data_IF_178730102283
#
_entry.id   IF_178730102283
#
_cell.length_a   1.000
_cell.length_b   1.000
_cell.length_c   1.000
_cell.angle_alpha   90.00
_cell.angle_beta   90.00
_cell.angle_gamma   90.00
#
_symmetry.space_group_name_H-M   'P 1'
#
loop_
_entity.id
_entity.type
_entity.pdbx_description
1 polymer ?
#
# COMPACT_ATOMS: atom_id res chain seq x y z
N UNK A 1 12.49 18.93 81.96
CA UNK A 1 11.63 18.35 81.18
C UNK A 1 11.00 18.94 80.22
N UNK A 2 11.67 18.44 78.60
CA UNK A 2 10.76 19.34 77.22
C UNK A 2 11.74 18.49 76.16
N UNK A 3 11.22 17.35 75.89
CA UNK A 3 11.38 17.01 74.82
C UNK A 3 11.41 17.53 73.76
N UNK A 4 12.29 17.92 72.77
CA UNK A 4 12.54 18.21 71.63
C UNK A 4 12.67 17.19 70.45
N UNK A 5 11.03 17.15 69.59
CA UNK A 5 10.92 16.30 68.13
C UNK A 5 11.81 16.90 67.29
N UNK A 6 12.87 16.18 66.64
CA UNK A 6 13.20 16.03 65.60
C UNK A 6 12.44 15.81 64.26
N UNK A 7 11.71 16.15 64.10
CA UNK A 7 11.02 15.82 62.64
C UNK A 7 12.48 15.29 61.54
N UNK A 8 12.36 14.31 60.71
CA UNK A 8 13.14 14.04 59.69
C UNK A 8 12.66 14.15 58.63
N UNK A 9 12.93 15.28 57.95
CA UNK A 9 12.01 15.16 56.37
C UNK A 9 12.78 14.41 55.22
N UNK A 10 12.36 13.31 55.26
CA UNK A 10 12.75 12.21 53.81
C UNK A 10 12.37 13.28 53.02
N UNK A 11 13.26 13.65 52.07
CA UNK A 11 13.16 13.83 50.54
C UNK A 11 12.56 12.28 49.73
N UNK A 12 11.65 11.94 49.20
CA UNK A 12 10.97 11.36 47.78
C UNK A 12 11.80 12.06 46.95
N UNK A 13 13.09 11.17 46.58
CA UNK A 13 13.01 11.94 44.83
C UNK A 13 11.94 11.09 44.29
N UNK A 14 11.13 11.21 43.27
CA UNK A 14 10.51 10.75 42.41
C UNK A 14 11.41 10.99 40.92
N UNK A 15 12.17 9.81 40.86
CA UNK A 15 12.51 9.56 39.80
C UNK A 15 11.61 9.00 38.66
N UNK A 16 11.10 9.91 37.71
CA UNK A 16 10.33 10.00 36.60
C UNK A 16 10.91 8.91 35.77
N UNK A 17 10.33 7.49 35.43
CA UNK A 17 10.83 6.88 34.56
C UNK A 17 9.92 7.49 33.10
N UNK A 18 10.23 8.31 32.53
CA UNK A 18 9.71 8.90 30.86
C UNK A 18 9.58 7.21 30.23
N UNK A 19 8.39 6.72 30.39
CA UNK A 19 7.84 5.84 29.44
C UNK A 19 8.28 6.29 28.05
N UNK A 20 9.23 5.86 27.25
CA UNK A 20 9.36 6.44 25.94
C UNK A 20 7.82 5.21 25.43
N UNK A 21 6.62 6.05 24.98
CA UNK A 21 5.89 5.31 24.29
C UNK A 21 6.84 5.43 22.86
N UNK A 22 6.67 4.26 22.24
CA UNK A 22 7.47 3.98 20.89
C UNK A 22 6.30 4.62 19.82
N UNK A 23 6.46 6.17 19.17
CA UNK A 23 6.00 6.77 18.40
C UNK A 23 5.75 6.01 16.79
N UNK A 24 4.37 5.35 16.30
CA UNK A 24 4.51 5.16 15.19
C UNK A 24 4.56 6.12 14.29
N UNK A 25 6.12 6.29 14.00
CA UNK A 25 6.60 7.00 13.08
C UNK A 25 7.29 6.76 12.06
N UNK A 26 6.45 7.09 10.71
CA UNK A 26 6.89 6.64 9.49
C UNK A 26 8.79 6.94 9.35
N UNK A 27 9.29 5.94 8.80
CA UNK A 27 10.67 6.37 8.47
C UNK A 27 10.64 6.32 6.92
N UNK A 28 11.10 7.55 6.01
CA UNK A 28 11.81 7.21 5.26
C UNK A 28 12.72 6.62 4.64
N UNK A 29 12.24 5.06 4.07
CA UNK A 29 13.25 4.20 3.86
C UNK A 29 13.86 4.40 2.72
N UNK A 30 13.36 5.27 1.37
CA UNK A 30 13.70 5.27 0.05
C UNK A 30 13.48 6.71 -0.28
N UNK A 31 14.54 7.54 -0.81
CA UNK A 31 14.45 8.80 -1.67
C UNK A 31 15.06 9.00 -2.90
N UNK A 32 15.01 8.67 -4.52
CA UNK A 32 15.53 8.63 -5.49
C UNK A 32 14.74 8.56 -6.68
N UNK A 33 14.83 9.41 -7.80
CA UNK A 33 13.95 9.74 -9.06
C UNK A 33 13.19 10.24 -8.90
N UNK A 34 12.84 11.09 -8.26
CA UNK A 34 11.43 11.27 -7.62
C UNK A 34 10.26 10.52 -7.34
N UNK A 35 10.90 9.78 -6.68
CA UNK A 35 10.10 8.54 -5.47
C UNK A 35 10.38 8.74 -4.26
N UNK A 36 9.60 8.72 -3.18
CA UNK A 36 10.09 8.34 -1.82
C UNK A 36 8.54 7.96 -1.43
N UNK A 37 9.54 6.36 -0.35
CA UNK A 37 8.98 5.16 -0.09
C UNK A 37 8.49 5.66 1.31
N UNK A 38 7.92 5.46 2.60
CA UNK A 38 8.27 5.12 4.06
C UNK A 38 8.00 4.22 4.47
N UNK A 39 8.12 3.64 5.27
CA UNK A 39 7.52 2.49 6.08
C UNK A 39 7.21 3.14 7.71
N UNK A 40 6.51 2.12 8.03
CA UNK A 40 5.78 2.62 9.35
C UNK A 40 5.05 1.03 9.55
N UNK A 41 5.46 1.01 11.02
CA UNK A 41 4.18 -0.41 11.50
C UNK A 41 3.23 0.57 12.68
N UNK A 42 2.37 -0.04 13.07
CA UNK A 42 1.14 0.61 14.01
C UNK A 42 1.14 -0.77 15.03
N UNK A 43 0.79 0.48 15.94
CA UNK A 43 0.20 -0.92 17.27
C UNK A 43 -0.51 -1.58 17.12
N UNK A 44 -1.78 -1.61 16.53
CA UNK A 44 -2.79 -2.39 16.47
C UNK A 44 -1.94 -3.49 14.58
N UNK A 45 -0.95 -3.21 14.24
CA UNK A 45 -0.96 -4.63 12.97
C UNK A 45 0.79 -4.67 12.89
N UNK A 46 1.32 -6.08 13.67
CA UNK A 46 2.74 -5.88 13.49
C UNK A 46 3.05 -6.25 11.97
N UNK A 47 2.46 -5.82 11.15
CA UNK A 47 2.66 -6.26 9.85
C UNK A 47 3.21 -4.52 9.06
N UNK A 48 4.41 -4.83 8.70
CA UNK A 48 5.02 -3.32 8.39
C UNK A 48 4.24 -3.01 7.14
N UNK A 49 3.72 -1.67 6.94
CA UNK A 49 3.19 -0.66 5.74
C UNK A 49 3.80 0.05 5.38
N UNK A 50 3.95 0.32 3.84
CA UNK A 50 4.10 1.04 3.14
C UNK A 50 3.33 2.28 2.64
N UNK A 51 4.13 3.05 2.33
CA UNK A 51 3.39 4.47 1.94
C UNK A 51 4.48 4.90 0.82
N UNK A 52 4.44 4.59 -0.43
CA UNK A 52 5.15 6.24 -1.74
C UNK A 52 4.14 6.96 -2.82
N UNK A 53 5.40 7.51 -2.80
CA UNK A 53 4.50 8.78 -3.62
C UNK A 53 5.48 9.22 -5.07
N UNK A 54 4.59 9.74 -6.07
CA UNK A 54 5.60 10.68 -7.28
C UNK A 54 4.86 11.24 -7.75
N UNK A 55 5.18 12.00 -8.67
CA UNK A 55 5.38 12.95 -9.58
C UNK A 55 4.96 12.63 -11.30
N UNK A 56 4.01 12.51 -12.35
CA UNK A 56 4.26 12.41 -13.67
C UNK A 56 4.07 13.48 -14.23
N UNK A 57 4.11 13.65 -15.64
CA UNK A 57 3.69 14.90 -16.78
C UNK A 57 2.71 13.67 -17.06
N UNK A 58 1.77 13.91 -16.81
CA UNK A 58 0.50 13.33 -17.80
C UNK A 58 -0.47 13.57 -17.35
N UNK A 59 -1.64 13.76 -17.54
CA UNK A 59 -2.97 13.90 -17.41
C UNK A 59 -3.34 12.82 -16.16
N UNK A 60 -3.80 13.38 -15.01
CA UNK A 60 -4.76 12.48 -14.07
C UNK A 60 -5.10 11.17 -14.54
N UNK A 61 -6.08 11.35 -15.68
CA UNK A 61 -6.90 10.37 -15.70
C UNK A 61 -5.85 9.22 -16.87
N UNK A 62 -5.14 9.55 -17.75
CA UNK A 62 -4.11 8.55 -17.88
C UNK A 62 -3.41 7.48 -16.56
N UNK A 63 -2.90 8.25 -15.73
CA UNK A 63 -2.41 7.58 -14.34
C UNK A 63 -3.33 6.37 -13.62
N UNK A 64 -4.88 6.80 -13.67
CA UNK A 64 -5.69 5.98 -13.18
C UNK A 64 -6.03 4.63 -14.13
N UNK A 65 -5.79 5.17 -15.20
CA UNK A 65 -6.15 4.11 -16.22
C UNK A 65 -5.03 3.28 -16.15
N UNK A 66 -3.70 3.23 -16.05
CA UNK A 66 -2.60 1.97 -15.97
C UNK A 66 -3.05 1.19 -14.85
N UNK A 67 -3.79 1.64 -13.46
CA UNK A 67 -4.39 1.25 -12.64
C UNK A 67 -5.27 0.07 -12.39
N UNK A 68 -6.15 0.62 -13.48
CA UNK A 68 -7.16 0.07 -14.14
C UNK A 68 -7.45 -0.92 -14.66
N UNK A 69 -6.57 -0.90 -15.61
CA UNK A 69 -6.23 -2.02 -16.29
C UNK A 69 -5.11 -3.19 -15.83
N UNK A 70 -6.60 -4.12 -15.13
CA UNK A 70 -6.09 -5.10 -13.93
C UNK A 70 -5.35 -5.96 -14.69
N UNK A 71 -6.08 -6.66 -15.64
CA UNK A 71 -5.40 -7.71 -17.09
C UNK A 71 -3.66 -7.16 -17.51
N UNK A 72 -2.86 -6.37 -17.55
CA UNK A 72 -2.20 -5.80 -18.09
C UNK A 72 -1.15 -5.72 -16.82
N UNK A 73 -1.64 -5.83 -15.59
CA UNK A 73 -0.62 -5.42 -14.15
C UNK A 73 0.60 -6.30 -14.17
N UNK A 74 0.71 -7.65 -14.72
CA UNK A 74 1.84 -8.27 -15.05
C UNK A 74 2.72 -8.15 -15.80
N UNK A 75 2.59 -7.50 -16.22
CA UNK A 75 3.48 -6.08 -17.61
C UNK A 75 4.48 -5.64 -16.92
N UNK A 76 3.80 -4.59 -15.52
CA UNK A 76 4.68 -3.54 -14.98
C UNK A 76 4.73 -3.51 -13.42
N UNK A 77 3.85 -4.57 -12.98
CA UNK A 77 3.91 -4.77 -11.60
C UNK A 77 5.01 -5.64 -11.05
N UNK A 78 6.18 -5.34 -10.14
CA UNK A 78 6.72 -6.58 -9.98
C UNK A 78 5.95 -8.18 -9.00
N UNK A 79 5.99 -9.29 -9.38
CA UNK A 79 6.54 -10.01 -8.54
C UNK A 79 4.77 -10.56 -8.81
N UNK A 80 4.27 -10.07 -9.28
CA UNK A 80 2.70 -10.16 -10.29
C UNK A 80 3.05 -11.15 -11.36
N UNK A 81 2.59 -12.79 -11.08
CA UNK A 81 2.03 -13.48 -12.46
C UNK A 81 1.18 -13.57 -12.99
N UNK A 82 -0.16 -13.40 -12.35
CA UNK A 82 -1.29 -13.36 -12.58
C UNK A 82 -2.06 -12.15 -12.07
N UNK A 83 -3.37 -11.46 -12.85
CA UNK A 83 -4.03 -10.91 -12.37
C UNK A 83 -4.93 -10.80 -13.75
N UNK A 84 -6.41 -10.68 -12.92
CA UNK A 84 -7.73 -11.27 -13.66
C UNK A 84 -8.85 -10.41 -13.06
N UNK A 85 -9.48 -9.87 -13.88
CA UNK A 85 -10.92 -8.74 -13.34
C UNK A 85 -11.80 -10.30 -13.07
N UNK A 86 -12.56 -10.41 -11.80
CA UNK A 86 -13.53 -11.27 -11.64
C UNK A 86 -15.49 -10.65 -11.58
N UNK A 87 -15.09 -9.76 -11.14
CA UNK A 87 -16.20 -8.64 -11.32
C UNK A 87 -16.15 -7.11 -11.56
N UNK A 88 -17.17 -6.29 -11.91
CA UNK A 88 -17.09 -4.78 -12.04
C UNK A 88 -18.31 -4.21 -12.59
N UNK A 89 -18.66 -3.14 -11.54
CA UNK A 89 -19.86 -2.58 -11.81
C UNK A 89 -19.35 -1.14 -11.83
N UNK A 90 -19.45 -0.90 -13.18
CA UNK A 90 -18.68 1.09 -13.14
C UNK A 90 -19.55 2.22 -12.12
N UNK A 91 -20.75 1.81 -12.28
CA UNK A 91 -21.93 2.78 -11.72
C UNK A 91 -21.74 2.81 -10.03
N UNK A 92 -21.24 1.78 -9.31
CA UNK A 92 -21.00 1.85 -8.30
C UNK A 92 -19.01 2.28 -7.83
N UNK A 93 -18.61 2.07 -9.06
CA UNK A 93 -17.46 2.16 -9.31
C UNK A 93 -16.51 0.88 -7.93
N UNK A 94 -17.40 -0.97 -7.77
CA UNK A 94 -16.97 -1.41 -7.33
C UNK A 94 -16.37 -2.77 -8.34
N UNK A 95 -15.69 -3.30 -7.61
CA UNK A 95 -14.96 -4.58 -8.29
C UNK A 95 -14.36 -5.46 -7.98
N UNK A 96 -14.46 -6.77 -8.29
CA UNK A 96 -13.25 -7.91 -7.69
C UNK A 96 -12.62 -8.53 -8.36
N UNK A 97 -11.35 -8.79 -8.08
CA UNK A 97 -10.15 -9.52 -9.21
C UNK A 97 -9.39 -10.71 -8.04
N UNK A 98 -9.04 -11.34 -9.01
CA UNK A 98 -8.44 -12.68 -8.96
C UNK A 98 -6.42 -12.19 -9.12
N UNK A 99 -5.47 -12.14 -7.82
CA UNK A 99 -4.28 -11.87 -8.29
C UNK A 99 -3.34 -12.90 -7.96
N UNK A 100 -2.40 -13.15 -8.16
CA UNK A 100 -1.43 -14.16 -8.24
C UNK A 100 0.23 -13.80 -8.04
N UNK A 101 0.73 -13.91 -7.21
CA UNK A 101 1.98 -12.64 -6.38
C UNK A 101 2.79 -14.15 -6.52
N UNK A 102 4.37 -13.95 -7.74
CA UNK A 102 5.34 -14.42 -8.52
C UNK A 102 6.53 -14.54 -6.88
N UNK A 103 6.35 -15.44 -6.36
CA UNK A 103 7.54 -15.88 -4.81
C UNK A 103 8.75 -15.88 -5.66
N UNK A 104 9.83 -15.49 -5.35
CA UNK A 104 11.30 -16.23 -5.75
C UNK A 104 11.10 -17.27 -5.07
N UNK A 105 11.84 -18.75 -5.85
CA UNK A 105 11.97 -19.79 -4.91
C UNK A 105 12.96 -19.86 -4.19
N UNK A 106 13.13 -20.80 -2.70
CA UNK A 106 12.49 -21.72 -3.09
C UNK A 106 10.57 -21.27 -2.15
N UNK A 107 10.06 -20.17 -2.03
CA UNK A 107 9.05 -19.68 -1.47
C UNK A 107 7.83 -20.01 -2.71
N UNK A 108 6.91 -20.98 -1.95
CA UNK A 108 6.03 -20.96 -3.09
C UNK A 108 5.01 -19.65 -3.26
N UNK A 109 4.25 -19.67 -4.58
CA UNK A 109 3.85 -18.66 -4.57
C UNK A 109 2.36 -18.13 -4.06
N UNK A 110 1.83 -17.06 -3.96
CA UNK A 110 0.92 -16.60 -3.42
C UNK A 110 -0.27 -15.99 -3.76
N UNK A 111 -1.58 -16.23 -3.97
CA UNK A 111 -2.74 -15.75 -4.07
C UNK A 111 -3.85 -14.83 -3.16
N UNK A 112 -4.50 -13.88 -3.92
CA UNK A 112 -5.36 -12.86 -3.29
C UNK A 112 -6.51 -13.01 -4.35
N UNK A 113 -7.66 -12.90 -3.62
CA UNK A 113 -8.83 -12.22 -3.62
C UNK A 113 -9.37 -10.94 -3.56
N UNK A 114 -9.39 -9.93 -4.17
CA UNK A 114 -9.47 -8.38 -4.17
C UNK A 114 -10.92 -7.68 -4.06
N UNK A 115 -11.11 -6.93 -3.10
CA UNK A 115 -12.52 -6.35 -3.43
C UNK A 115 -12.09 -4.67 -3.67
N UNK A 116 -12.46 -3.98 -4.56
CA UNK A 116 -11.94 -2.85 -4.29
C UNK A 116 -13.10 -2.07 -4.54
N UNK A 117 -12.79 -0.35 -4.50
CA UNK A 117 -13.76 0.22 -4.29
C UNK A 117 -12.66 2.15 -5.17
N UNK A 118 -13.06 2.30 -6.46
CA UNK A 118 -12.86 3.44 -6.82
C UNK A 118 -14.37 4.38 -6.27
N UNK A 119 -13.44 5.57 -6.24
CA UNK A 119 -14.30 7.02 -6.28
C UNK A 119 -13.65 7.78 -6.30
N UNK A 120 -14.55 9.29 -7.02
CA UNK A 120 -13.32 10.74 -6.61
C UNK A 120 -13.96 11.46 -5.76
N UNK A 121 -12.99 12.27 -5.17
CA UNK A 121 -13.36 12.88 -4.04
C UNK A 121 -13.97 14.08 -4.45
N UNK A 122 -14.42 14.74 -3.35
CA UNK A 122 -14.80 16.26 -3.32
C UNK A 122 -13.36 17.31 -4.17
N UNK A 123 -12.52 16.90 -3.36
CA UNK A 123 -11.65 17.73 -4.05
C UNK A 123 -11.26 17.55 -5.59
N UNK A 124 -11.54 16.48 -5.99
CA UNK A 124 -11.44 16.01 -7.54
C UNK A 124 -10.15 15.05 -7.51
N UNK A 125 -9.61 14.74 -6.27
CA UNK A 125 -8.68 13.60 -6.13
C UNK A 125 -9.25 12.39 -6.74
N UNK A 126 -8.95 11.13 -7.21
CA UNK A 126 -9.39 9.84 -7.21
C UNK A 126 -8.81 8.75 -6.41
N UNK A 127 -9.70 8.04 -5.63
CA UNK A 127 -8.80 6.85 -4.66
C UNK A 127 -9.70 5.79 -5.28
N UNK A 128 -8.60 4.71 -4.75
CA UNK A 128 -8.79 2.87 -5.34
C UNK A 128 -8.72 2.55 -3.90
N UNK A 129 -9.68 2.03 -3.40
CA UNK A 129 -9.07 1.13 -2.32
C UNK A 129 -9.22 0.12 -2.71
N UNK A 130 -7.98 -0.89 -2.22
CA UNK A 130 -8.20 -2.49 -2.14
C UNK A 130 -8.26 -3.36 -0.61
N UNK A 131 -8.82 -4.22 -0.83
CA UNK A 131 -8.93 -5.43 0.31
C UNK A 131 -8.61 -6.73 -0.10
N UNK A 132 -8.43 -7.44 1.08
CA UNK A 132 -8.25 -9.09 0.62
C UNK A 132 -9.95 -9.44 0.98
N UNK A 133 -10.69 -10.25 0.46
CA UNK A 133 -11.98 -11.12 1.03
C UNK A 133 -11.65 -12.34 0.54
N UNK A 134 -12.30 -12.94 1.36
CA UNK A 134 -12.22 -14.88 1.35
C UNK A 134 -13.82 -15.24 0.96
N UNK A 135 -13.21 -16.97 0.30
CA UNK A 135 -14.75 -17.60 0.24
C UNK A 135 -15.12 -16.67 -1.00
N UNK A 136 -14.45 -16.20 -2.29
CA UNK A 136 -14.82 -15.57 -3.11
C UNK A 136 -14.50 -16.42 -4.36
N UNK A 137 -13.64 -16.86 -4.18
CA UNK A 137 -12.88 -17.92 -5.69
C UNK A 137 -12.03 -18.68 -5.16
N UNK A 138 -12.04 -20.17 -5.87
CA UNK A 138 -11.71 -21.64 -5.35
C UNK A 138 -10.33 -21.35 -5.07
N UNK A 139 -9.79 -22.02 -4.21
CA UNK A 139 -8.54 -22.22 -3.37
C UNK A 139 -7.41 -23.02 -4.50
N UNK A 140 -5.84 -22.63 -5.08
CA UNK A 140 -5.91 -23.05 -6.05
C UNK A 140 -4.75 -23.98 -5.64
N UNK A 141 -4.03 -25.06 -6.01
CA UNK A 141 -3.01 -25.81 -5.63
C UNK A 141 -2.00 -24.79 -5.73
N UNK A 142 -0.90 -25.30 -4.82
CA UNK A 142 0.55 -25.29 -4.86
C UNK A 142 0.83 -23.86 -4.74
N UNK A 143 -0.34 -22.90 -3.73
CA UNK A 143 -0.24 -21.42 -4.10
C UNK A 143 -0.65 -20.98 -2.73
N UNK A 144 -0.15 -20.12 -1.94
CA UNK A 144 -0.82 -19.84 -0.11
C UNK A 144 -1.82 -18.80 -0.56
N UNK A 145 -3.10 -18.81 -0.39
CA UNK A 145 -4.10 -17.57 0.10
C UNK A 145 -3.65 -16.51 1.26
N UNK A 146 -3.50 -15.41 0.61
CA UNK A 146 -3.64 -14.16 1.66
C UNK A 146 -4.56 -14.35 2.15
N UNK A 147 -4.84 -13.93 3.49
CA UNK A 147 -6.16 -12.99 3.90
C UNK A 147 -6.04 -12.19 4.49
N UNK A 148 -4.60 -11.47 4.61
CA UNK A 148 -4.64 -9.93 5.01
C UNK A 148 -3.83 -9.15 4.24
N UNK A 149 -4.55 -8.44 2.94
CA UNK A 149 -3.89 -7.73 2.20
C UNK A 149 -4.78 -6.50 2.63
N UNK A 150 -4.44 -5.07 1.93
CA UNK A 150 -4.67 -3.98 1.61
C UNK A 150 -3.72 -3.03 0.84
N UNK A 151 -4.39 -2.50 -0.69
CA UNK A 151 -3.17 -2.09 -1.30
C UNK A 151 -4.27 -0.66 -1.63
N UNK A 152 -3.96 0.71 -1.27
CA UNK A 152 -4.60 1.95 -1.65
C UNK A 152 -3.98 3.02 -2.53
N UNK A 153 -4.51 3.41 -3.64
CA UNK A 153 -4.52 4.33 -4.66
C UNK A 153 -4.84 6.07 -4.56
N UNK A 154 -3.95 6.88 -4.54
CA UNK A 154 -4.11 8.22 -4.89
C UNK A 154 -4.09 9.04 -5.58
N UNK A 155 -4.71 9.55 -6.95
CA UNK A 155 -4.11 10.11 -7.51
C UNK A 155 -5.12 11.83 -7.28
N UNK A 156 -4.08 12.90 -7.39
CA UNK A 156 -4.12 14.22 -7.08
C UNK A 156 -3.24 15.21 -8.53
N UNK A 157 -4.71 15.91 -9.10
CA UNK A 157 -4.26 16.56 -9.99
C UNK A 157 -3.22 17.86 -9.74
N UNK A 158 -1.95 18.14 -9.65
CA UNK A 158 -1.50 19.33 -9.65
C UNK A 158 -0.82 20.46 -11.12
N UNK A 159 -2.24 19.76 -12.33
CA UNK A 159 -2.02 20.55 -13.02
C UNK A 159 -2.57 19.90 -14.23
N UNK A 160 -2.85 20.21 -15.70
CA UNK A 160 -3.28 19.97 -16.82
C UNK A 160 -2.69 18.13 -17.30
N UNK A 161 -1.41 18.27 -17.24
CA UNK A 161 -0.15 17.37 -17.86
C UNK A 161 0.59 16.74 -16.32
N UNK A 162 0.06 17.16 -15.20
CA UNK A 162 1.03 16.58 -13.79
C UNK A 162 0.06 16.33 -13.07
N UNK A 163 0.14 15.27 -12.11
CA UNK A 163 -0.39 13.98 -11.57
C UNK A 163 0.36 13.88 -10.55
N UNK A 164 -0.06 13.77 -8.93
CA UNK A 164 0.89 13.27 -7.93
C UNK A 164 -0.11 11.61 -7.47
N UNK A 165 1.04 10.40 -7.69
CA UNK A 165 0.43 9.41 -7.26
C UNK A 165 0.58 8.71 -5.82
N UNK A 166 0.18 8.04 -5.31
CA UNK A 166 0.36 8.28 -3.56
C UNK A 166 -0.17 6.71 -3.93
N UNK A 167 0.19 5.82 -3.22
CA UNK A 167 0.04 4.07 -2.95
C UNK A 167 0.42 3.49 -1.58
N UNK A 168 -0.23 3.09 -0.83
CA UNK A 168 -0.27 2.67 0.52
C UNK A 168 -0.91 1.36 0.40
N UNK A 169 -0.09 0.50 1.47
CA UNK A 169 -0.67 -0.74 1.62
C UNK A 169 0.30 -1.44 3.06
N UNK A 170 0.38 -2.52 2.54
CA UNK A 170 0.23 -4.26 3.24
C UNK A 170 0.22 -5.63 2.56
N UNK A 171 0.87 -6.26 3.20
CA UNK A 171 0.31 -7.49 2.82
C UNK A 171 1.19 -8.38 4.04
N UNK A 172 0.19 -9.71 4.44
CA UNK A 172 1.13 -10.60 5.63
C UNK A 172 1.23 -12.10 4.40
N UNK A 173 2.23 -12.03 3.95
CA UNK A 173 2.73 -12.73 2.98
C UNK A 173 2.44 -14.75 3.52
N UNK A 174 1.86 -14.51 4.90
CA UNK A 174 1.61 -15.94 5.60
C UNK A 174 2.61 -17.31 5.86
N UNK A 175 2.96 -17.92 6.32
CA UNK A 175 3.93 -18.78 6.61
C UNK A 175 4.93 -18.21 7.21
N UNK A 176 6.14 -19.06 7.38
CA UNK A 176 7.11 -19.14 7.74
C UNK A 176 8.55 -18.23 6.69
N UNK A 177 8.00 -16.84 6.70
CA UNK A 177 9.02 -15.88 5.58
C UNK A 177 9.99 -15.55 6.28
N UNK A 178 10.93 -14.99 5.64
CA UNK A 178 12.54 -15.03 6.10
C UNK A 178 12.43 -13.01 6.26
N UNK A 179 12.70 -12.98 7.15
CA UNK A 179 12.45 -10.96 7.69
C UNK A 179 13.29 -10.45 6.49
N UNK A 180 14.24 -11.02 6.15
CA UNK A 180 14.83 -10.32 4.84
C UNK A 180 14.47 -9.85 3.86
N UNK A 181 13.36 -10.97 3.65
CA UNK A 181 12.40 -10.77 2.26
C UNK A 181 11.68 -10.02 2.82
N UNK A 182 10.67 -10.14 3.22
CA UNK A 182 9.47 -8.76 4.13
C UNK A 182 10.29 -7.91 4.01
N UNK A 183 11.40 -7.30 4.76
CA UNK A 183 12.09 -6.29 4.38
C UNK A 183 12.54 -5.41 2.63
N UNK A 184 13.03 -6.81 2.55
CA UNK A 184 13.16 -6.18 1.08
C UNK A 184 12.00 -5.91 0.11
N UNK A 185 10.92 -6.73 0.21
CA UNK A 185 9.79 -6.64 -0.48
C UNK A 185 8.79 -4.67 0.11
N UNK A 186 8.95 -5.04 1.14
CA UNK A 186 8.09 -3.47 1.83
C UNK A 186 9.07 -2.52 1.43
N UNK A 187 10.15 -2.35 0.95
CA UNK A 187 11.06 -1.26 0.57
C UNK A 187 10.82 -1.31 -0.82
N UNK A 188 11.08 -2.19 -1.69
CA UNK A 188 11.61 -1.73 -2.86
C UNK A 188 10.59 -2.47 -4.15
N UNK A 189 9.56 -3.25 -3.73
CA UNK A 189 8.49 -3.45 -4.34
C UNK A 189 7.88 -2.20 -5.03
N UNK A 190 7.35 -1.00 -3.88
CA UNK A 190 6.66 0.43 -4.26
C UNK A 190 7.71 0.76 -4.66
N UNK A 191 8.98 1.46 -4.93
CA UNK A 191 10.03 1.36 -6.03
C UNK A 191 9.60 1.15 -6.95
N UNK A 192 10.06 0.14 -7.44
CA UNK A 192 9.84 -0.64 -8.78
C UNK A 192 8.78 -0.16 -9.39
N UNK A 193 7.31 -0.23 -8.54
CA UNK A 193 6.02 -0.44 -9.19
C UNK A 193 5.83 0.66 -10.01
N UNK A 194 6.50 2.04 -8.98
CA UNK A 194 6.07 3.66 -9.23
C UNK A 194 7.37 3.87 -10.19
N UNK A 195 8.86 2.98 -10.34
CA UNK A 195 9.35 3.18 -11.40
C UNK A 195 9.21 2.51 -12.80
N UNK A 196 8.01 1.51 -12.67
CA UNK A 196 7.79 0.55 -14.03
C UNK A 196 6.38 1.32 -14.49
N UNK A 197 5.60 2.25 -13.21
CA UNK A 197 4.38 2.52 -13.54
C UNK A 197 4.57 3.81 -14.90
N UNK A 198 5.69 4.94 -13.99
CA UNK A 198 6.67 6.09 -15.33
C UNK A 198 6.48 6.02 -16.56
N UNK A 199 6.83 4.28 -16.87
CA UNK A 199 7.13 3.97 -18.34
C UNK A 199 5.03 3.72 -19.13
N UNK A 200 4.58 3.01 -17.79
CA UNK A 200 3.19 2.96 -18.75
C UNK A 200 2.43 4.16 -18.90
N UNK A 201 2.32 4.98 -17.91
CA UNK A 201 1.76 6.43 -18.09
C UNK A 201 1.94 6.91 -19.03
N UNK A 202 3.34 6.62 -19.96
CA UNK A 202 3.93 6.71 -21.14
C UNK A 202 2.72 6.09 -22.87
N UNK A 203 2.74 5.40 -22.08
CA UNK A 203 2.19 4.01 -23.55
C UNK A 203 0.87 4.53 -24.17
N UNK A 204 1.20 4.75 -25.69
CA UNK A 204 0.10 5.51 -26.10
C UNK A 204 -1.52 4.50 -25.94
N UNK A 205 -1.38 3.45 -25.43
CA UNK A 205 -2.82 2.83 -25.20
C UNK A 205 -3.71 3.48 -24.14
N UNK A 206 -2.69 4.24 -23.31
CA UNK A 206 -3.44 5.30 -22.19
C UNK A 206 -3.28 6.85 -22.80
N UNK A 207 -3.65 6.96 -24.19
CA UNK A 207 -3.06 8.05 -24.35
C UNK A 207 -4.64 8.83 -24.04
N UNK A 208 -5.80 8.37 -24.71
CA UNK A 208 -6.91 9.01 -24.53
C UNK A 208 -7.60 7.74 -23.58
N UNK A 209 -7.76 7.85 -22.26
CA UNK A 209 -8.30 6.86 -21.39
C UNK A 209 -10.02 6.98 -21.47
N UNK A 210 -10.69 5.98 -20.98
CA UNK A 210 -12.20 6.09 -20.82
C UNK A 210 -12.31 5.54 -19.19
N UNK A 211 -12.67 6.34 -18.26
CA UNK A 211 -12.73 6.42 -16.84
C UNK A 211 -14.24 5.70 -17.03
N UNK A 212 -14.12 5.05 -15.95
CA UNK A 212 -15.60 4.61 -15.05
C UNK A 212 -16.60 5.90 -14.97
N UNK A 213 -17.69 5.93 -15.39
CA UNK A 213 -18.74 7.19 -15.42
C UNK A 213 -18.42 8.12 -13.43
N UNK A 214 -18.57 7.33 -12.87
CA UNK A 214 -17.74 7.23 -11.09
C UNK A 214 -16.83 7.87 -10.67
N UNK A 215 -16.04 8.45 -11.83
CA UNK A 215 -14.74 8.67 -11.57
C UNK A 215 -14.43 10.15 -12.62
N UNK A 216 -15.48 10.14 -13.51
CA UNK A 216 -15.76 11.46 -14.24
C UNK A 216 -15.76 12.71 -13.58
#
# INVERSE_FOLDING_TARGET
MNKKHIVLATLLSLSSFAVTAATDTAKLSLHRNNIKVWTYQTENNPIIQYKAETTFDVPLERAVAVVLDVERTPQWVPYVGKAQMLSRDDKKGEFTLYMVLDFPFPLKDRDVVIKGKMSKNADGSISIKNNAIQNSYPEQPDVVRLSKYAGDWTFQKLGNNKVKVTTNGYADPAGSIPLSFVNMFVQQQPYQMLMKMKKEVNNPLYAQPKLPDVLK
#
